data_IF_765861314136
#
_entry.id   IF_765861314136
#
_cell.length_a   1.000
_cell.length_b   1.000
_cell.length_c   1.000
_cell.angle_alpha   90.00
_cell.angle_beta   90.00
_cell.angle_gamma   90.00
#
_symmetry.space_group_name_H-M   'P 1'
#
loop_
_entity.id
_entity.type
_entity.pdbx_description
1 polymer ?
#
# COMPACT_ATOMS: atom_id res chain seq x y z
N UNK A 1 -25.44 -11.39 -20.38
CA UNK A 1 -25.59 -11.23 -18.80
C UNK A 1 -24.45 -12.70 -18.15
N UNK A 2 -23.93 -13.51 -18.75
CA UNK A 2 -23.72 -14.89 -18.57
C UNK A 2 -21.88 -14.37 -18.65
N UNK A 3 -21.23 -13.58 -19.14
CA UNK A 3 -19.73 -13.50 -19.64
C UNK A 3 -19.07 -12.45 -18.14
N UNK A 4 -20.22 -11.46 -17.77
CA UNK A 4 -19.53 -10.25 -16.67
C UNK A 4 -19.44 -11.26 -15.52
N UNK A 5 -20.50 -12.31 -14.87
CA UNK A 5 -19.69 -13.15 -13.84
C UNK A 5 -18.62 -13.66 -14.20
N UNK A 6 -18.14 -14.51 -15.40
CA UNK A 6 -16.91 -14.99 -15.12
C UNK A 6 -16.05 -14.01 -15.40
N UNK A 7 -16.12 -13.13 -16.25
CA UNK A 7 -14.30 -12.03 -15.96
C UNK A 7 -14.47 -11.52 -14.44
N UNK A 8 -15.51 -11.10 -13.92
CA UNK A 8 -15.71 -10.91 -12.43
C UNK A 8 -14.97 -11.90 -11.43
N UNK A 9 -15.37 -12.81 -11.80
CA UNK A 9 -14.62 -13.92 -10.83
C UNK A 9 -12.88 -14.30 -11.37
N UNK A 10 -12.66 -14.33 -12.51
CA UNK A 10 -11.00 -14.54 -13.30
C UNK A 10 -10.57 -12.93 -12.38
N UNK A 11 -11.02 -11.86 -12.34
CA UNK A 11 -10.32 -10.96 -12.07
C UNK A 11 -10.50 -10.57 -10.21
N UNK A 12 -11.39 -11.39 -10.15
CA UNK A 12 -11.26 -11.46 -8.18
C UNK A 12 -10.41 -12.91 -8.35
N UNK A 13 -10.14 -13.74 -8.85
CA UNK A 13 -9.07 -15.12 -8.95
C UNK A 13 -8.04 -14.28 -8.85
N UNK A 14 -7.79 -13.57 -9.66
CA UNK A 14 -6.42 -12.43 -9.50
C UNK A 14 -6.31 -11.47 -8.25
N UNK A 15 -6.69 -10.85 -7.95
CA UNK A 15 -6.48 -10.47 -6.79
C UNK A 15 -6.90 -11.25 -5.57
N UNK A 16 -6.67 -12.63 -5.47
CA UNK A 16 -5.75 -13.45 -4.65
C UNK A 16 -4.08 -13.75 -4.85
N UNK A 17 -3.86 -13.42 -6.01
CA UNK A 17 -2.14 -13.22 -6.32
C UNK A 17 -1.46 -11.91 -5.92
N UNK A 18 -2.89 -10.59 -5.58
CA UNK A 18 -2.57 -9.67 -5.41
C UNK A 18 -2.22 -9.29 -4.07
N UNK A 19 -1.69 -8.55 -3.40
CA UNK A 19 -1.12 -8.29 -1.85
C UNK A 19 -2.63 -7.55 -1.24
N UNK A 20 -3.18 -8.16 -0.14
CA UNK A 20 -4.40 -7.73 0.88
C UNK A 20 -3.18 -6.50 1.71
N UNK A 21 -4.05 -5.53 1.74
CA UNK A 21 -3.41 -4.55 2.69
C UNK A 21 -4.79 -4.48 4.13
N UNK A 22 -4.45 -3.92 4.85
CA UNK A 22 -5.05 -3.66 6.36
C UNK A 22 -4.56 -2.11 6.13
N UNK A 23 -5.31 -1.15 6.65
CA UNK A 23 -5.10 -0.07 7.00
C UNK A 23 -5.71 0.49 8.34
N UNK A 24 -5.13 0.95 9.17
CA UNK A 24 -6.11 1.19 10.69
C UNK A 24 -5.93 2.73 10.77
N UNK A 25 -7.14 3.25 10.31
CA UNK A 25 -6.45 5.05 10.46
C UNK A 25 -7.64 4.92 11.83
N UNK A 26 -6.88 6.17 12.83
CA UNK A 26 -7.70 6.51 13.82
C UNK A 26 -8.53 7.98 13.34
N UNK A 27 -10.08 7.42 12.74
CA UNK A 27 -10.54 8.97 12.64
C UNK A 27 -12.05 8.79 13.21
N UNK A 28 -12.11 9.85 13.90
CA UNK A 28 -13.42 10.32 14.57
C UNK A 28 -14.46 10.11 14.05
N UNK A 29 -15.98 9.43 14.11
CA UNK A 29 -16.62 9.52 13.51
C UNK A 29 -17.43 10.73 14.16
N UNK A 30 -17.60 11.46 13.28
CA UNK A 30 -18.92 13.01 13.14
C UNK A 30 -19.22 12.76 11.98
N UNK A 31 -20.79 12.16 11.86
CA UNK A 31 -21.99 12.76 11.26
C UNK A 31 -21.62 14.56 11.59
N UNK A 32 -22.24 14.98 10.12
CA UNK A 32 -22.17 16.19 9.77
C UNK A 32 -21.46 17.29 9.56
N UNK A 33 -21.92 17.78 8.34
CA UNK A 33 -20.90 19.18 7.85
C UNK A 33 -20.21 19.83 9.14
N UNK A 34 -18.94 20.16 8.80
CA UNK A 34 -18.06 21.17 9.33
C UNK A 34 -16.47 21.05 8.82
N UNK A 35 -15.73 22.37 8.97
CA UNK A 35 -14.64 22.13 8.28
C UNK A 35 -14.12 21.76 9.36
N UNK A 36 -13.50 20.95 9.95
CA UNK A 36 -12.52 20.31 10.70
C UNK A 36 -11.31 19.23 10.43
N UNK A 37 -9.99 20.32 10.45
CA UNK A 37 -8.51 19.83 10.23
C UNK A 37 -8.50 18.88 11.55
N UNK A 38 -8.81 17.59 11.46
CA UNK A 38 -8.24 16.71 12.07
C UNK A 38 -6.55 15.62 11.57
N UNK A 39 -5.64 15.97 11.64
CA UNK A 39 -4.69 15.22 11.70
C UNK A 39 -4.54 13.78 11.87
N UNK A 40 -5.10 12.94 10.80
CA UNK A 40 -5.49 11.64 11.11
C UNK A 40 -4.29 11.27 10.78
N UNK A 41 -3.26 9.75 11.67
CA UNK A 41 -2.37 9.08 11.38
C UNK A 41 -3.15 8.04 10.76
N UNK A 42 -2.40 7.25 10.06
CA UNK A 42 -2.83 6.23 9.10
C UNK A 42 -1.33 5.27 9.06
N UNK A 43 -1.55 3.79 9.95
CA UNK A 43 -1.02 2.80 9.97
C UNK A 43 -1.56 1.86 8.71
N UNK A 44 -0.66 1.33 7.92
CA UNK A 44 -1.02 0.61 6.36
C UNK A 44 0.13 -0.69 6.97
N UNK A 45 -0.85 -1.63 6.44
CA UNK A 45 0.11 -2.95 6.40
C UNK A 45 -0.42 -3.92 5.63
N UNK A 46 0.08 -4.60 4.68
CA UNK A 46 -0.38 -5.89 3.25
C UNK A 46 1.06 -6.59 2.86
N UNK A 47 0.59 -7.41 2.47
CA UNK A 47 1.16 -8.82 2.72
C UNK A 47 1.05 -9.58 1.32
N UNK A 48 1.85 -9.88 0.31
CA UNK A 48 1.20 -10.01 -0.82
C UNK A 48 2.37 -11.35 -1.88
N UNK A 49 2.25 -11.77 -2.97
CA UNK A 49 2.63 -11.59 -3.85
C UNK A 49 3.83 -10.77 -4.90
N UNK A 50 4.75 -10.33 -5.03
CA UNK A 50 5.74 -9.33 -5.66
C UNK A 50 6.32 -9.74 -6.71
N UNK A 51 5.88 -9.45 -7.76
CA UNK A 51 7.27 -9.88 -9.28
C UNK A 51 8.11 -8.83 -8.80
N UNK A 52 9.11 -9.29 -9.01
CA UNK A 52 10.96 -9.11 -8.97
C UNK A 52 11.05 -8.90 -10.31
N UNK A 53 10.82 -7.77 -11.13
CA UNK A 53 11.16 -7.69 -12.67
C UNK A 53 12.94 -7.94 -13.06
N UNK A 54 13.60 -7.52 -12.38
CA UNK A 54 15.07 -7.79 -12.71
C UNK A 54 15.55 -9.15 -12.51
N UNK A 55 14.62 -9.68 -11.44
CA UNK A 55 15.16 -11.51 -11.06
C UNK A 55 13.87 -12.38 -12.04
N UNK A 56 12.65 -11.59 -12.12
CA UNK A 56 11.79 -12.55 -12.84
C UNK A 56 11.09 -13.71 -12.72
N UNK A 57 10.75 -13.39 -11.23
CA UNK A 57 10.36 -14.01 -10.20
C UNK A 57 9.29 -14.00 -9.35
N UNK A 58 8.29 -14.25 -8.78
CA UNK A 58 7.39 -14.08 -7.64
C UNK A 58 8.36 -14.60 -6.31
N UNK A 59 8.45 -13.33 -5.63
CA UNK A 59 8.17 -13.82 -4.01
C UNK A 59 7.33 -13.05 -3.25
N UNK A 60 7.23 -13.37 -1.52
CA UNK A 60 6.32 -13.16 -0.85
C UNK A 60 7.03 -11.66 -0.23
N UNK A 61 6.00 -10.61 -0.24
CA UNK A 61 6.19 -9.24 0.14
C UNK A 61 5.49 -8.97 1.26
N UNK A 62 6.22 -8.28 2.08
CA UNK A 62 5.38 -7.54 3.46
C UNK A 62 5.83 -5.96 3.28
N UNK A 63 4.74 -4.83 3.40
CA UNK A 63 4.76 -3.67 3.40
C UNK A 63 4.32 -3.10 4.96
N UNK A 64 4.90 -2.10 5.10
CA UNK A 64 4.29 -1.41 6.47
C UNK A 64 4.40 0.07 5.87
N UNK A 65 3.05 1.46 6.50
CA UNK A 65 3.63 2.44 6.30
C UNK A 65 3.04 3.20 7.23
N UNK A 66 3.44 3.78 7.74
CA UNK A 66 2.94 5.66 8.76
C UNK A 66 2.83 6.45 8.07
N UNK A 67 1.74 6.81 8.13
CA UNK A 67 1.19 8.50 7.18
C UNK A 67 0.74 9.24 7.98
N UNK A 68 0.90 10.37 7.78
CA UNK A 68 -0.28 11.93 8.06
C UNK A 68 -1.04 12.24 7.25
N UNK A 69 -2.11 13.02 7.16
CA UNK A 69 -2.85 13.71 6.29
C UNK A 69 -2.25 15.02 6.28
N UNK A 70 -1.77 15.44 5.10
CA UNK A 70 -1.28 17.09 5.15
C UNK A 70 -1.89 17.97 5.47
N UNK A 71 -2.11 18.79 6.77
CA UNK A 71 -3.38 19.97 6.68
C UNK A 71 -3.79 20.76 5.59
N UNK A 72 -4.49 21.25 5.19
CA UNK A 72 -4.82 22.06 4.35
C UNK A 72 -4.74 21.45 2.74
N UNK A 73 -4.82 19.99 2.88
CA UNK A 73 -4.58 19.19 1.61
C UNK A 73 -5.35 17.93 1.93
N UNK A 74 -6.94 17.87 1.91
CA UNK A 74 -7.67 16.79 2.50
C UNK A 74 -7.42 15.52 1.85
N UNK A 75 -6.66 15.24 0.86
CA UNK A 75 -6.58 14.50 0.21
C UNK A 75 -5.49 13.55 -0.07
N UNK A 76 -4.44 14.35 0.65
CA UNK A 76 -2.74 14.13 0.45
C UNK A 76 -2.42 13.19 1.59
N UNK A 77 -1.92 12.43 2.32
CA UNK A 77 -0.88 11.66 3.26
C UNK A 77 0.52 11.69 2.98
N UNK A 78 1.38 11.83 3.68
CA UNK A 78 2.61 11.81 3.84
C UNK A 78 3.39 10.86 5.00
N UNK A 79 4.10 10.29 4.59
CA UNK A 79 4.88 9.61 5.44
C UNK A 79 6.07 8.66 5.11
N UNK A 80 6.33 7.52 6.15
CA UNK A 80 7.85 6.78 5.71
C UNK A 80 6.61 5.30 5.73
N UNK A 81 7.29 4.49 4.97
CA UNK A 81 7.24 3.11 3.96
C UNK A 81 8.09 2.03 4.82
N UNK A 82 8.13 0.93 4.92
CA UNK A 82 9.05 0.04 5.12
C UNK A 82 8.63 -1.22 4.23
N UNK A 83 9.25 -1.79 3.31
CA UNK A 83 8.83 -3.26 3.18
C UNK A 83 10.42 -3.94 3.36
N UNK A 84 9.75 -5.80 3.09
CA UNK A 84 10.21 -6.50 2.74
C UNK A 84 9.93 -7.40 2.10
N UNK A 85 11.39 -8.05 0.75
CA UNK A 85 10.85 -9.18 -0.15
C UNK A 85 11.50 -10.41 0.35
N UNK A 86 10.78 -11.36 0.91
CA UNK A 86 11.24 -12.60 1.42
C UNK A 86 11.28 -13.60 0.15
N UNK A 87 12.82 -13.32 -0.84
CA UNK A 87 13.39 -14.63 -1.72
C UNK A 87 14.72 -14.78 -1.53
N UNK A 88 15.53 -15.41 -2.04
CA UNK A 88 16.49 -16.06 -1.91
C UNK A 88 17.87 -15.39 -1.32
N UNK A 89 17.29 -14.07 -1.34
CA UNK A 89 18.23 -12.74 -0.79
C UNK A 89 16.62 -11.91 -0.39
N UNK A 90 17.19 -11.34 0.73
CA UNK A 90 15.82 -10.80 1.59
C UNK A 90 16.35 -9.04 1.14
N UNK A 91 15.12 -8.63 0.77
CA UNK A 91 15.67 -7.20 -0.04
C UNK A 91 14.91 -6.34 1.24
N UNK A 92 15.33 -5.18 1.76
CA UNK A 92 15.08 -4.18 2.25
C UNK A 92 14.55 -2.80 1.94
N UNK A 93 13.36 -2.31 1.81
CA UNK A 93 13.09 -1.34 1.41
C UNK A 93 12.59 -0.16 2.34
N UNK A 94 13.14 1.18 2.54
CA UNK A 94 12.45 2.18 3.21
C UNK A 94 12.34 3.03 2.24
N UNK A 95 10.96 3.46 2.39
CA UNK A 95 10.20 4.93 1.33
C UNK A 95 9.87 6.41 1.69
N UNK A 96 10.23 7.13 1.15
CA UNK A 96 8.89 8.46 1.48
C UNK A 96 7.36 7.81 1.02
N UNK A 97 6.88 7.98 1.64
CA UNK A 97 5.23 7.39 1.27
C UNK A 97 4.23 8.65 0.86
N UNK A 98 3.91 8.69 -0.40
CA UNK A 98 2.58 9.87 -0.44
C UNK A 98 1.67 9.11 -1.24
N UNK A 99 0.40 9.21 -0.36
CA UNK A 99 -0.93 8.54 -0.91
C UNK A 99 -2.02 9.36 -0.86
N UNK A 100 -2.70 9.40 -2.22
CA UNK A 100 -3.34 10.48 -2.55
C UNK A 100 -4.86 9.73 -2.62
N UNK A 101 -5.93 10.45 -2.23
CA UNK A 101 -7.44 9.51 -2.38
C UNK A 101 -7.85 10.07 -3.29
N UNK A 102 -7.97 9.49 -4.30
CA UNK A 102 -9.26 9.92 -5.44
C UNK A 102 -10.55 10.50 -5.62
N UNK A 103 -10.85 9.01 -4.99
CA UNK A 103 -12.32 9.02 -4.99
C UNK A 103 -12.35 8.18 -3.60
N UNK A 104 -14.08 7.61 -3.03
CA UNK A 104 -14.05 6.85 -2.07
C UNK A 104 -14.10 5.30 -1.74
N UNK A 105 -12.45 5.58 -1.25
CA UNK A 105 -11.79 4.28 -0.73
C UNK A 105 -10.74 3.55 -1.98
N UNK A 106 -10.72 4.77 -3.06
CA UNK A 106 -9.63 4.56 -4.06
C UNK A 106 -8.54 5.54 -4.07
N UNK A 107 -7.07 4.90 -4.03
CA UNK A 107 -6.32 6.02 -3.75
C UNK A 107 -5.12 5.13 -5.04
N UNK A 108 -4.19 6.30 -4.56
CA UNK A 108 -2.75 6.07 -5.25
C UNK A 108 -1.71 6.06 -4.41
N UNK A 109 -0.74 5.09 -4.31
CA UNK A 109 0.85 5.82 -3.75
C UNK A 109 1.72 5.72 -4.87
N UNK A 110 2.66 6.73 -3.81
CA UNK A 110 4.21 6.79 -4.84
C UNK A 110 5.38 6.63 -3.73
N UNK A 111 5.96 6.07 -3.34
CA UNK A 111 6.83 5.77 -2.91
C UNK A 111 8.50 5.42 -3.26
N UNK A 112 8.94 6.19 -3.13
CA UNK A 112 10.75 6.62 -4.22
C UNK A 112 11.03 6.16 -1.94
N UNK A 113 12.48 5.52 -2.60
CA UNK A 113 12.99 4.74 -1.15
C UNK A 113 14.26 4.28 -1.80
N UNK A 114 14.74 3.58 -0.72
CA UNK A 114 16.31 3.11 -0.46
C UNK A 114 16.30 1.47 -0.69
N UNK A 115 16.40 0.72 -1.40
CA UNK A 115 16.49 -0.85 -1.60
C UNK A 115 17.93 -1.35 -1.00
N UNK A 116 17.81 -2.02 0.09
CA UNK A 116 18.85 -2.47 0.31
C UNK A 116 19.33 -3.91 0.36
N UNK A 117 19.61 -4.63 -0.27
CA UNK A 117 20.60 -5.78 -0.50
C UNK A 117 20.86 -6.29 -0.19
N UNK A 118 21.28 -8.08 0.38
CA UNK A 118 22.01 -8.66 1.63
C UNK A 118 22.41 -9.65 0.33
N UNK A 119 23.91 -9.89 -0.79
CA UNK A 119 24.54 -10.49 -1.25
C UNK A 119 25.61 -11.36 -0.60
N UNK A 120 25.57 -12.25 0.14
CA UNK A 120 26.34 -13.04 0.85
C UNK A 120 27.18 -12.06 1.98
N UNK A 121 28.06 -11.00 1.58
CA UNK A 121 28.89 -10.90 2.98
C UNK A 121 28.49 -9.44 2.88
N UNK A 122 27.93 -8.67 1.54
CA UNK A 122 28.18 -7.23 1.30
C UNK A 122 26.59 -6.42 1.23
N UNK A 123 26.50 -5.05 1.95
CA UNK A 123 25.72 -4.28 1.17
C UNK A 123 25.44 -3.64 -0.22
N UNK A 124 24.53 -3.85 -0.51
CA UNK A 124 24.27 -3.32 -1.82
C UNK A 124 23.17 -2.27 -1.16
N UNK A 125 23.27 -1.13 -1.79
CA UNK A 125 22.02 -0.04 -1.89
C UNK A 125 21.75 0.64 -2.83
N UNK A 126 20.59 0.66 -3.68
CA UNK A 126 19.97 1.56 -5.22
C UNK A 126 18.82 1.97 -4.97
N UNK A 127 18.27 2.94 -5.33
CA UNK A 127 17.15 3.48 -5.64
C UNK A 127 15.98 2.49 -5.72
N UNK A 128 15.09 2.94 -5.39
CA UNK A 128 13.52 2.11 -5.53
C UNK A 128 12.68 2.97 -5.53
N UNK A 129 11.69 2.61 -6.53
CA UNK A 129 10.47 3.49 -6.77
C UNK A 129 9.40 2.61 -6.56
N UNK A 130 7.99 2.49 -5.54
CA UNK A 130 6.79 1.59 -5.79
C UNK A 130 5.83 2.52 -5.89
N UNK A 131 4.51 2.47 -6.74
CA UNK A 131 3.31 2.97 -6.98
C UNK A 131 2.35 1.52 -6.57
N UNK A 132 1.48 2.26 -5.90
CA UNK A 132 0.45 1.21 -5.75
C UNK A 132 -1.06 1.73 -6.13
N UNK A 133 -2.15 0.83 -6.68
CA UNK A 133 -3.65 1.46 -6.22
C UNK A 133 -4.29 0.68 -5.21
N UNK A 134 -4.80 1.35 -4.52
CA UNK A 134 -5.35 0.74 -3.01
C UNK A 134 -7.22 1.20 -3.37
N UNK A 135 -7.91 0.01 -3.51
CA UNK A 135 -9.12 0.07 -3.03
C UNK A 135 -9.96 -0.21 -1.80
N UNK A 136 -10.50 0.42 -0.65
CA UNK A 136 -10.31 0.28 0.72
C UNK A 136 -12.35 0.32 0.93
N UNK A 137 -12.17 -0.57 1.76
CA UNK A 137 -13.50 -0.85 2.54
C UNK A 137 -13.68 -0.47 3.79
N UNK A 138 -14.14 0.63 4.20
CA UNK A 138 -14.46 0.90 5.40
C UNK A 138 -15.17 0.17 6.89
N UNK A 139 -14.77 -0.42 7.83
CA UNK A 139 -15.05 -1.23 8.91
C UNK A 139 -15.00 -0.35 9.98
N UNK A 140 -15.88 0.37 10.60
CA UNK A 140 -15.32 1.59 12.12
C UNK A 140 -14.00 2.54 11.27
N UNK A 141 -13.16 2.11 11.98
CA UNK A 141 -11.66 2.78 12.09
C UNK A 141 -10.75 1.82 11.36
N UNK A 142 -10.75 0.62 10.48
CA UNK A 142 -10.75 -0.36 10.26
C UNK A 142 -10.74 -0.12 8.36
N UNK A 143 -10.03 -0.25 7.73
CA UNK A 143 -9.76 -0.07 6.35
C UNK A 143 -9.64 -1.50 5.81
N UNK A 144 -10.23 -2.08 4.93
CA UNK A 144 -9.48 -3.38 4.14
C UNK A 144 -9.34 -3.47 2.47
N UNK A 145 -8.39 -3.90 2.00
CA UNK A 145 -8.71 -3.84 0.46
C UNK A 145 -7.51 -4.42 -0.54
N UNK A 146 -8.30 -4.90 -1.03
CA UNK A 146 -7.34 -5.24 -2.19
C UNK A 146 -5.96 -4.04 -2.39
N UNK A 147 -4.70 -4.14 -2.61
CA UNK A 147 -3.96 -3.42 -3.24
C UNK A 147 -2.87 -3.92 -4.27
N UNK A 148 -2.75 -3.46 -5.48
CA UNK A 148 -1.60 -3.42 -6.60
C UNK A 148 -0.52 -2.60 -6.69
#
# INVERSE_FOLDING_TARGET
MRNFFGIALLLFSQMYLFANGLVVSPQEDHHHHDHHHNSSWELGVAAGGVYLVNEQEYAMGLHLHLLKRIPKLERLSLGLGFETVFDEHTHFNTAIVAKYDVWKGLSFVLSPGLLFLKHESAWETDFSTHFEMLYEFQLGKVHLGPVI
#
